data_IF_572432090910
#
_entry.id   IF_572432090910
#
_cell.length_a   1.000
_cell.length_b   1.000
_cell.length_c   1.000
_cell.angle_alpha   90.00
_cell.angle_beta   90.00
_cell.angle_gamma   90.00
#
_symmetry.space_group_name_H-M   'P 1'
#
loop_
_entity.id
_entity.type
_entity.pdbx_description
1 polymer ?
#
# COMPACT_ATOMS: atom_id res chain seq x y z
N UNK A 1 15.12 12.63 1.60
CA UNK A 1 14.06 12.00 1.79
C UNK A 1 13.37 10.71 1.11
N UNK A 2 13.03 9.77 0.85
CA UNK A 2 12.39 9.11 -0.13
C UNK A 2 10.77 9.29 0.22
N UNK A 3 10.61 10.61 -0.90
CA UNK A 3 9.07 10.62 -0.40
C UNK A 3 8.89 12.34 -0.23
N UNK A 4 7.31 13.21 0.03
CA UNK A 4 7.59 14.32 0.43
C UNK A 4 7.86 14.55 1.84
N UNK A 5 8.25 16.07 1.85
CA UNK A 5 9.53 16.38 3.22
C UNK A 5 7.93 16.74 4.37
N UNK A 6 8.30 16.92 5.28
CA UNK A 6 7.65 17.21 6.32
C UNK A 6 7.22 18.85 5.96
N UNK A 7 8.39 19.53 5.43
CA UNK A 7 7.98 21.18 5.24
C UNK A 7 7.26 21.13 3.95
N UNK A 8 7.04 20.38 3.37
CA UNK A 8 6.19 20.73 2.07
C UNK A 8 4.93 20.86 1.94
N UNK A 9 3.86 21.50 1.31
CA UNK A 9 2.84 22.42 1.40
C UNK A 9 2.06 20.46 1.04
N UNK A 10 2.38 19.71 0.28
CA UNK A 10 1.80 18.91 -0.17
C UNK A 10 1.82 17.59 1.11
N UNK A 11 2.33 17.90 2.08
CA UNK A 11 2.55 16.89 3.02
C UNK A 11 1.57 16.15 3.94
N UNK A 12 0.62 17.02 4.39
CA UNK A 12 -0.77 16.60 4.75
C UNK A 12 -1.55 15.95 3.60
N UNK A 13 -1.70 16.42 2.50
CA UNK A 13 -2.30 15.81 1.36
C UNK A 13 -2.08 14.16 1.74
N UNK A 14 -0.64 14.43 0.87
CA UNK A 14 0.16 13.34 0.83
C UNK A 14 -0.21 12.10 2.02
N UNK A 15 -0.26 11.82 3.17
CA UNK A 15 -0.22 11.58 4.49
C UNK A 15 -1.97 10.94 4.49
N UNK A 16 -2.91 11.70 4.03
CA UNK A 16 -4.20 11.36 3.86
C UNK A 16 -4.77 10.82 3.36
N UNK A 17 -3.96 10.75 1.74
CA UNK A 17 -3.61 9.77 0.38
C UNK A 17 -3.44 8.52 0.75
N UNK A 18 -1.96 8.84 1.69
CA UNK A 18 -1.40 7.46 2.24
C UNK A 18 -2.12 6.39 3.03
N UNK A 19 -2.90 7.19 4.23
CA UNK A 19 -3.92 6.84 4.94
C UNK A 19 -5.20 6.09 4.35
N UNK A 20 -5.45 6.77 3.23
CA UNK A 20 -6.76 5.89 2.49
C UNK A 20 -6.32 4.68 1.44
N UNK A 21 -5.26 4.95 0.97
CA UNK A 21 -4.74 3.39 0.32
C UNK A 21 -3.95 2.41 1.03
N UNK A 22 -3.96 2.53 2.30
CA UNK A 22 -3.38 1.24 3.14
C UNK A 22 -5.08 0.73 3.71
N UNK A 23 -5.74 1.88 3.76
CA UNK A 23 -7.43 1.34 4.27
C UNK A 23 -7.69 0.19 3.27
N UNK A 24 -7.77 0.65 1.93
CA UNK A 24 -8.17 -0.03 0.78
C UNK A 24 -7.45 -1.11 0.54
N UNK A 25 -6.15 -1.40 0.52
CA UNK A 25 -5.55 -2.36 0.59
C UNK A 25 -6.01 -3.42 1.83
N UNK A 26 -5.87 -3.15 2.75
CA UNK A 26 -6.11 -4.07 4.21
C UNK A 26 -7.60 -4.29 3.36
N UNK A 27 -8.66 -3.86 3.51
CA UNK A 27 -9.74 -3.94 2.81
C UNK A 27 -9.93 -5.16 2.10
N UNK A 28 -9.30 -4.57 1.15
CA UNK A 28 -9.64 -5.51 -0.21
C UNK A 28 -8.79 -6.95 -0.60
N UNK A 29 -7.70 -6.54 0.76
CA UNK A 29 -7.13 -8.20 1.15
C UNK A 29 -7.86 -9.10 1.90
N UNK A 30 -8.56 -8.58 2.75
CA UNK A 30 -9.55 -9.36 3.67
C UNK A 30 -10.73 -10.11 2.76
N UNK A 31 -11.43 -9.18 1.54
CA UNK A 31 -12.26 -9.61 0.94
C UNK A 31 -11.23 -10.56 0.54
N UNK A 32 -10.27 -10.44 0.14
CA UNK A 32 -9.60 -11.79 -1.02
C UNK A 32 -9.12 -12.96 0.15
N UNK A 33 -9.91 -12.47 0.96
CA UNK A 33 -9.35 -14.01 2.01
C UNK A 33 -7.69 -14.10 2.28
N UNK A 34 -7.17 -13.34 2.33
CA UNK A 34 -5.45 -13.41 2.25
C UNK A 34 -5.20 -12.88 3.40
N UNK A 35 -4.17 -14.08 3.99
CA UNK A 35 -3.15 -13.53 5.01
C UNK A 35 -2.18 -12.33 4.82
N UNK A 36 -1.42 -12.17 5.62
CA UNK A 36 -0.27 -11.01 5.38
C UNK A 36 0.90 -12.28 4.70
N UNK A 37 1.24 -13.30 5.76
CA UNK A 37 2.02 -14.30 4.82
C UNK A 37 1.66 -14.61 3.43
N UNK A 38 0.70 -14.50 3.43
CA UNK A 38 0.04 -15.11 2.02
C UNK A 38 0.60 -13.91 0.83
N UNK A 39 1.26 -12.93 1.27
CA UNK A 39 1.57 -12.08 0.28
C UNK A 39 2.71 -12.24 0.01
N UNK A 40 3.67 -13.26 0.44
CA UNK A 40 4.92 -13.31 0.18
C UNK A 40 5.15 -14.36 -1.33
N UNK A 41 4.00 -15.01 -1.53
CA UNK A 41 3.50 -15.62 -2.86
C UNK A 41 3.62 -14.88 -3.96
N UNK A 42 3.53 -13.13 -3.52
CA UNK A 42 3.47 -12.35 -4.57
C UNK A 42 4.51 -11.24 -4.51
N UNK A 43 5.96 -11.82 -3.81
CA UNK A 43 6.89 -10.93 -4.11
C UNK A 43 7.05 -9.95 -2.86
N UNK A 44 6.34 -10.06 -1.88
CA UNK A 44 6.53 -9.29 -0.73
C UNK A 44 6.71 -9.79 0.47
N UNK A 45 7.75 -9.61 0.90
CA UNK A 45 8.47 -10.05 2.30
C UNK A 45 7.12 -9.78 3.45
N UNK A 46 7.01 -10.80 3.99
CA UNK A 46 6.03 -10.58 5.18
C UNK A 46 6.13 -8.87 6.12
N UNK A 47 7.53 -8.96 6.32
CA UNK A 47 8.00 -7.77 7.29
C UNK A 47 7.71 -6.39 6.20
N UNK A 48 7.88 -6.42 4.91
CA UNK A 48 7.84 -5.19 3.95
C UNK A 48 6.20 -5.29 4.19
N UNK A 49 5.57 -5.85 3.69
CA UNK A 49 3.87 -6.21 3.34
C UNK A 49 3.42 -5.30 5.01
N UNK A 50 3.55 -5.96 6.35
CA UNK A 50 3.17 -5.77 7.65
C UNK A 50 3.67 -4.13 7.60
N UNK A 51 4.39 -3.35 7.06
CA UNK A 51 4.92 -2.44 7.21
C UNK A 51 4.19 -1.33 6.58
N UNK A 52 3.53 -1.89 5.41
CA UNK A 52 2.95 -1.10 4.10
C UNK A 52 1.40 -1.06 5.23
N UNK A 53 0.91 -1.94 5.54
CA UNK A 53 -0.67 -2.01 5.88
C UNK A 53 -0.96 -1.31 7.24
N UNK A 54 0.47 -1.46 8.32
CA UNK A 54 0.37 -0.43 8.98
C UNK A 54 0.62 1.16 9.25
N UNK A 55 1.23 1.53 8.44
CA UNK A 55 1.74 2.73 7.84
C UNK A 55 3.20 3.19 8.36
N UNK A 56 3.76 2.19 8.67
CA UNK A 56 4.83 2.32 8.93
C UNK A 56 5.66 3.11 7.55
N UNK A 57 5.66 2.12 7.05
CA UNK A 57 5.96 2.85 5.17
C UNK A 57 5.29 3.92 4.87
N UNK A 58 5.56 5.29 5.29
CA UNK A 58 4.88 6.58 4.47
C UNK A 58 4.69 6.69 2.81
N UNK A 59 6.62 6.24 2.13
CA UNK A 59 6.33 5.92 0.79
C UNK A 59 6.24 4.92 0.10
N UNK A 60 5.24 4.18 -0.27
CA UNK A 60 4.80 2.69 -0.92
C UNK A 60 5.35 2.92 -2.25
N UNK A 61 6.32 1.96 -2.32
CA UNK A 61 7.02 2.32 -4.06
C UNK A 61 6.01 1.87 -5.16
N UNK A 62 6.06 2.06 -6.44
CA UNK A 62 5.08 1.72 -7.62
C UNK A 62 5.12 0.01 -7.27
N UNK A 63 6.80 -0.67 -7.52
CA UNK A 63 7.04 -2.04 -7.58
C UNK A 63 6.20 -2.48 -6.57
N UNK A 64 5.92 -2.64 -5.07
CA UNK A 64 4.97 -2.60 -4.12
C UNK A 64 3.91 -2.63 -4.68
N UNK A 65 2.96 -1.25 -5.17
CA UNK A 65 1.80 -1.12 -5.79
C UNK A 65 1.57 -1.91 -6.55
N UNK A 66 2.23 -2.22 -7.64
CA UNK A 66 1.76 -3.13 -8.94
C UNK A 66 1.57 -4.45 -7.94
N UNK A 67 2.82 -5.01 -7.78
CA UNK A 67 2.48 -6.63 -6.72
C UNK A 67 1.35 -6.77 -5.98
N UNK A 68 1.03 -5.37 -5.16
CA UNK A 68 0.02 -5.36 -4.29
C UNK A 68 -1.64 -5.93 -5.56
N UNK A 69 -1.09 -5.25 -6.59
CA UNK A 69 -2.30 -4.87 -7.13
C UNK A 69 -2.69 -6.35 -7.88
N UNK A 70 -1.48 -6.53 -8.32
CA UNK A 70 -1.33 -8.43 -8.96
C UNK A 70 -2.21 -9.33 -7.74
N UNK A 71 -1.77 -9.34 -6.39
CA UNK A 71 -2.09 -9.49 -5.50
C UNK A 71 -3.67 -10.20 -5.14
N UNK A 72 -4.24 -8.50 -5.27
CA UNK A 72 -5.35 -8.49 -5.16
C UNK A 72 -6.58 -8.56 -6.36
N UNK A 73 -6.03 -9.03 -7.32
CA UNK A 73 -6.59 -9.40 -8.85
C UNK A 73 -7.14 -8.39 -9.39
N UNK A 74 -6.90 -6.65 -9.54
CA UNK A 74 -6.98 -5.65 -10.00
C UNK A 74 -5.84 -4.85 -10.33
N UNK A 75 -6.44 -4.03 -11.29
CA UNK A 75 -5.90 -3.03 -12.24
C UNK A 75 -4.93 -1.95 -11.41
N UNK A 76 -3.96 -1.76 -11.78
CA UNK A 76 -2.95 -0.80 -10.36
C UNK A 76 -3.84 0.75 -10.52
N UNK A 77 -4.50 0.97 -11.75
CA UNK A 77 -5.48 2.36 -11.45
C UNK A 77 -6.72 2.19 -10.83
N UNK A 78 -7.25 0.85 -9.95
CA UNK A 78 -8.29 0.55 -9.59
C UNK A 78 -7.87 0.77 -7.93
N UNK A 79 -6.64 0.13 -7.88
CA UNK A 79 -5.88 0.05 -6.76
C UNK A 79 -5.72 1.95 -6.17
N UNK A 80 -5.40 2.79 -7.30
CA UNK A 80 -5.13 3.88 -6.80
C UNK A 80 -6.21 4.66 -7.02
N UNK A 81 -7.69 4.72 -7.40
CA UNK A 81 -8.65 5.77 -7.22
C UNK A 81 -9.39 5.48 -6.12
N UNK A 82 -9.55 6.46 -5.11
CA UNK A 82 -9.25 7.00 -3.61
C UNK A 82 -9.96 7.91 -3.43
#
# INVERSE_FOLDING_TARGET
MRGIDKNSIYFDEFAIFTEKLRGKIRQLRKEKKLTQEEMENFELSLRQFQRIESGATINVTLSNLYKISKALNISLSQLLDL
#
